data_IF_700232162710
#
_entry.id   IF_700232162710
#
_cell.length_a   1.000
_cell.length_b   1.000
_cell.length_c   1.000
_cell.angle_alpha   90.00
_cell.angle_beta   90.00
_cell.angle_gamma   90.00
#
_symmetry.space_group_name_H-M   'P 1'
#
loop_
_entity.id
_entity.type
_entity.pdbx_description
1 polymer ?
#
# COMPACT_ATOMS: atom_id res chain seq x y z
N UNK A 1 -52.75 1.95 -83.53
CA UNK A 1 -54.01 2.24 -83.45
C UNK A 1 -53.76 2.90 -83.17
N UNK A 2 -55.15 3.85 -83.29
CA UNK A 2 -55.71 4.79 -82.82
C UNK A 2 -55.86 4.90 -81.42
N UNK A 3 -55.09 6.81 -81.22
CA UNK A 3 -55.79 7.84 -79.56
C UNK A 3 -57.49 6.70 -79.27
N UNK A 4 -57.44 7.25 -77.28
CA UNK A 4 -58.10 8.80 -76.84
C UNK A 4 -57.81 8.67 -75.63
N UNK A 5 -58.27 9.93 -75.13
CA UNK A 5 -58.12 10.28 -74.00
C UNK A 5 -57.48 10.43 -72.98
N UNK A 6 -56.76 11.43 -72.23
CA UNK A 6 -57.42 13.10 -71.41
C UNK A 6 -58.39 12.86 -70.57
N UNK A 7 -57.59 13.30 -69.29
CA UNK A 7 -57.38 14.42 -68.63
C UNK A 7 -58.65 14.81 -67.41
N UNK A 8 -57.68 15.06 -65.92
CA UNK A 8 -58.45 16.12 -65.41
C UNK A 8 -57.88 16.47 -64.11
N UNK A 9 -57.44 17.90 -64.40
CA UNK A 9 -57.01 19.06 -63.46
C UNK A 9 -57.39 18.59 -62.40
N UNK A 10 -56.75 19.37 -60.94
CA UNK A 10 -56.74 20.30 -60.02
C UNK A 10 -55.64 20.17 -58.95
N UNK A 11 -54.69 21.05 -59.16
CA UNK A 11 -54.23 22.34 -58.51
C UNK A 11 -54.77 22.53 -56.68
N UNK A 12 -53.62 23.04 -55.91
CA UNK A 12 -52.70 23.68 -55.67
C UNK A 12 -51.68 23.55 -54.51
N UNK A 13 -50.53 23.73 -54.53
CA UNK A 13 -49.61 24.44 -53.47
C UNK A 13 -48.18 23.99 -53.49
N UNK A 14 -47.53 25.22 -53.50
CA UNK A 14 -46.15 25.00 -53.47
C UNK A 14 -45.23 24.50 -52.04
N UNK A 15 -43.76 24.53 -52.07
CA UNK A 15 -42.90 24.90 -51.22
C UNK A 15 -41.80 24.44 -51.75
N UNK A 16 -40.66 24.47 -52.10
CA UNK A 16 -39.07 24.43 -52.30
C UNK A 16 -38.75 24.19 -50.54
N UNK A 17 -37.84 23.17 -50.65
CA UNK A 17 -36.72 23.01 -49.74
C UNK A 17 -36.03 21.72 -50.03
N UNK A 18 -34.39 22.26 -50.59
CA UNK A 18 -33.31 21.93 -50.17
C UNK A 18 -33.23 20.22 -49.85
N UNK A 19 -32.43 19.42 -50.22
CA UNK A 19 -32.24 17.80 -50.38
C UNK A 19 -31.01 17.84 -49.72
N UNK A 20 -30.39 17.88 -48.68
CA UNK A 20 -29.73 17.69 -47.99
C UNK A 20 -29.55 15.91 -47.98
N UNK A 21 -28.16 15.68 -48.96
CA UNK A 21 -27.18 14.14 -48.76
C UNK A 21 -26.67 14.09 -47.00
N UNK A 22 -28.20 13.62 -46.68
CA UNK A 22 -27.06 12.56 -45.15
C UNK A 22 -26.54 11.12 -46.04
N UNK A 23 -25.14 11.51 -45.38
CA UNK A 23 -24.22 10.18 -45.19
C UNK A 23 -24.86 9.63 -43.95
N UNK A 24 -25.55 8.51 -43.73
CA UNK A 24 -26.14 7.73 -42.85
C UNK A 24 -24.48 6.41 -42.95
N UNK A 25 -24.20 7.00 -42.05
CA UNK A 25 -23.35 5.79 -41.78
C UNK A 25 -24.22 4.76 -41.59
N UNK A 26 -23.69 4.15 -42.08
CA UNK A 26 -24.43 2.68 -41.44
C UNK A 26 -23.07 1.79 -40.43
N UNK A 27 -23.41 2.21 -39.30
CA UNK A 27 -22.12 1.66 -38.36
C UNK A 27 -22.88 0.05 -38.18
N UNK A 28 -21.71 -0.73 -39.18
CA UNK A 28 -21.63 -1.73 -38.73
C UNK A 28 -20.91 -2.64 -37.46
N UNK A 29 -22.04 -2.57 -36.87
CA UNK A 29 -21.52 -3.74 -35.24
C UNK A 29 -21.17 -4.57 -35.45
N UNK A 30 -19.99 -4.68 -35.99
CA UNK A 30 -18.78 -6.63 -36.51
C UNK A 30 -18.97 -7.29 -34.69
N UNK A 31 -19.74 -8.37 -34.94
CA UNK A 31 -19.80 -9.23 -33.61
C UNK A 31 -18.05 -9.46 -34.15
N UNK A 32 -17.68 -9.49 -32.84
CA UNK A 32 -16.49 -10.56 -32.98
C UNK A 32 -16.49 -11.47 -33.37
N UNK A 33 -16.30 -12.13 -34.01
CA UNK A 33 -15.77 -13.83 -34.47
C UNK A 33 -15.08 -14.13 -33.52
N UNK A 34 -15.17 -15.19 -32.47
CA UNK A 34 -14.39 -15.65 -32.11
C UNK A 34 -13.09 -16.88 -32.75
N UNK A 35 -12.89 -16.50 -33.85
CA UNK A 35 -12.27 -17.26 -34.70
C UNK A 35 -10.79 -16.25 -35.56
N UNK A 36 -10.51 -14.55 -34.24
CA UNK A 36 -9.93 -14.10 -34.97
C UNK A 36 -8.41 -13.67 -33.87
N UNK A 37 -9.12 -13.88 -32.52
CA UNK A 37 -8.35 -14.03 -31.21
C UNK A 37 -7.08 -14.91 -30.73
N UNK A 38 -6.25 -14.47 -30.72
CA UNK A 38 -4.87 -15.99 -30.04
C UNK A 38 -5.64 -16.58 -28.97
N UNK A 39 -4.79 -17.63 -29.21
CA UNK A 39 -4.61 -18.60 -27.82
C UNK A 39 -5.07 -17.61 -26.72
N UNK A 40 -6.25 -17.99 -25.24
CA UNK A 40 -6.07 -17.18 -24.13
C UNK A 40 -7.90 -17.15 -24.18
N UNK A 41 -7.80 -16.51 -22.99
CA UNK A 41 -9.11 -16.49 -22.16
C UNK A 41 -9.33 -14.86 -22.40
N UNK A 42 -10.87 -15.14 -22.69
CA UNK A 42 -11.09 -13.33 -23.26
C UNK A 42 -12.44 -13.20 -22.35
N UNK A 43 -12.70 -11.91 -21.93
CA UNK A 43 -14.34 -11.69 -21.47
C UNK A 43 -14.40 -10.39 -22.56
N UNK A 44 -15.60 -10.74 -23.13
CA UNK A 44 -16.36 -9.77 -23.85
C UNK A 44 -17.07 -8.96 -23.34
N UNK A 45 -17.28 -7.23 -22.74
CA UNK A 45 -18.14 -6.61 -22.24
C UNK A 45 -19.03 -5.89 -23.33
N UNK A 46 -20.56 -5.86 -23.16
CA UNK A 46 -21.14 -5.52 -24.17
C UNK A 46 -21.64 -4.72 -23.29
N UNK A 47 -21.77 -3.31 -23.70
CA UNK A 47 -21.71 -2.07 -23.00
C UNK A 47 -22.69 -1.07 -23.66
N UNK A 48 -23.77 -0.28 -23.15
CA UNK A 48 -24.09 0.88 -23.94
C UNK A 48 -23.75 1.57 -24.75
N UNK A 49 -22.22 1.72 -25.05
CA UNK A 49 -21.34 2.72 -25.86
C UNK A 49 -20.97 1.86 -26.92
N UNK A 50 -20.58 0.36 -26.99
CA UNK A 50 -20.31 -0.46 -27.71
C UNK A 50 -19.60 -1.70 -26.65
N UNK A 51 -18.76 -2.67 -27.45
CA UNK A 51 -18.01 -3.59 -26.63
C UNK A 51 -16.92 -3.64 -26.94
N UNK A 52 -16.18 -4.21 -25.59
CA UNK A 52 -14.42 -3.95 -25.17
C UNK A 52 -14.21 -5.95 -24.74
N UNK A 53 -13.32 -6.14 -25.57
CA UNK A 53 -12.83 -7.36 -25.40
C UNK A 53 -11.73 -7.34 -24.65
N UNK A 54 -11.33 -8.08 -22.98
CA UNK A 54 -10.26 -7.59 -22.32
C UNK A 54 -9.70 -9.66 -22.42
N UNK A 55 -8.00 -9.42 -22.55
CA UNK A 55 -7.69 -10.59 -22.54
C UNK A 55 -7.80 -11.19 -20.62
N UNK A 56 -7.92 -12.04 -20.26
CA UNK A 56 -7.52 -12.90 -18.90
C UNK A 56 -6.20 -13.00 -18.48
N UNK A 57 -5.54 -13.01 -17.49
CA UNK A 57 -4.25 -13.29 -17.44
C UNK A 57 -4.41 -14.75 -16.39
N UNK A 58 -5.05 -15.55 -16.60
CA UNK A 58 -5.63 -16.93 -15.97
C UNK A 58 -4.50 -17.69 -15.35
N UNK A 59 -3.66 -17.49 -16.11
CA UNK A 59 -2.25 -18.41 -15.65
C UNK A 59 -1.43 -17.79 -14.10
N UNK A 60 -0.95 -16.32 -14.17
CA UNK A 60 -0.52 -15.63 -13.51
C UNK A 60 -1.36 -15.30 -12.05
N UNK A 61 -2.93 -14.67 -12.37
CA UNK A 61 -3.47 -14.28 -11.43
C UNK A 61 -4.99 -15.63 -11.07
N UNK A 62 -4.94 -16.39 -11.41
CA UNK A 62 -5.79 -17.57 -11.56
C UNK A 62 -7.07 -17.52 -10.15
N UNK A 63 -7.05 -17.13 -8.59
CA UNK A 63 -8.15 -16.68 -8.53
C UNK A 63 -8.99 -15.47 -8.49
N UNK A 64 -8.11 -14.89 -8.90
CA UNK A 64 -8.85 -13.59 -9.31
C UNK A 64 -9.80 -13.40 -10.62
N UNK A 65 -9.09 -14.30 -11.74
CA UNK A 65 -9.42 -14.78 -12.75
C UNK A 65 -10.92 -15.63 -12.94
N UNK A 66 -10.67 -17.04 -11.79
CA UNK A 66 -11.99 -17.65 -11.23
C UNK A 66 -12.89 -17.06 -10.70
N UNK A 67 -12.90 -15.92 -10.22
CA UNK A 67 -13.80 -15.14 -9.43
C UNK A 67 -14.64 -14.44 -10.52
N UNK A 68 -14.17 -13.52 -11.13
CA UNK A 68 -14.46 -12.61 -12.30
C UNK A 68 -15.58 -13.84 -13.53
N UNK A 69 -14.70 -14.94 -13.92
CA UNK A 69 -15.23 -15.54 -14.98
C UNK A 69 -16.09 -16.51 -14.05
N UNK A 70 -16.30 -16.76 -12.46
CA UNK A 70 -17.71 -17.78 -12.32
C UNK A 70 -18.69 -16.78 -11.59
N UNK A 71 -18.08 -15.35 -11.60
CA UNK A 71 -19.47 -14.24 -11.48
C UNK A 71 -19.70 -14.00 -12.84
N UNK A 72 -19.38 -13.72 -14.21
CA UNK A 72 -19.87 -13.71 -15.17
C UNK A 72 -20.52 -14.78 -15.85
N UNK A 73 -20.00 -15.90 -15.60
CA UNK A 73 -20.95 -17.25 -16.11
C UNK A 73 -22.10 -17.52 -14.85
N UNK A 74 -22.09 -16.86 -14.04
CA UNK A 74 -23.14 -17.42 -13.14
C UNK A 74 -22.76 -18.54 -12.20
N UNK A 75 -21.78 -19.37 -12.69
CA UNK A 75 -21.35 -20.60 -11.71
C UNK A 75 -21.03 -20.51 -10.53
N UNK A 76 -20.75 -19.49 -9.67
CA UNK A 76 -20.15 -18.25 -8.39
C UNK A 76 -21.47 -18.20 -7.89
N UNK A 77 -21.73 -18.58 -6.57
CA UNK A 77 -22.27 -18.00 -5.80
C UNK A 77 -22.12 -16.43 -5.42
N UNK A 78 -23.18 -15.62 -5.23
CA UNK A 78 -23.05 -14.54 -4.45
C UNK A 78 -24.55 -14.18 -3.99
N UNK A 79 -23.89 -13.21 -2.91
CA UNK A 79 -25.30 -12.58 -1.72
C UNK A 79 -25.62 -11.13 -2.26
N UNK A 80 -26.98 -11.10 -2.46
CA UNK A 80 -27.51 -10.29 -3.14
C UNK A 80 -27.74 -9.26 -1.46
N UNK A 81 -27.12 -7.91 -1.71
CA UNK A 81 -26.78 -6.91 -0.55
C UNK A 81 -28.25 -6.02 -0.49
N UNK A 82 -28.91 -6.00 -1.37
CA UNK A 82 -30.37 -5.51 -0.53
C UNK A 82 -31.02 -6.60 -0.22
N UNK A 83 -31.45 -8.09 -0.68
CA UNK A 83 -32.35 -8.91 -0.18
C UNK A 83 -31.64 -10.09 0.70
N UNK A 84 -30.30 -10.02 1.10
CA UNK A 84 -29.58 -10.61 1.96
C UNK A 84 -29.81 -12.05 1.53
N UNK A 85 -30.37 -12.48 0.05
CA UNK A 85 -30.05 -13.93 -0.30
C UNK A 85 -28.83 -14.32 -0.98
N UNK A 86 -29.02 -15.63 -1.02
CA UNK A 86 -27.78 -16.05 -2.03
C UNK A 86 -28.22 -16.21 -3.61
N UNK A 87 -28.05 -16.01 -4.63
CA UNK A 87 -27.81 -16.52 -6.05
C UNK A 87 -26.76 -17.12 -6.78
N UNK A 88 -27.27 -17.32 -7.80
CA UNK A 88 -26.35 -18.13 -8.40
C UNK A 88 -27.00 -18.12 -9.86
N UNK A 89 -26.47 -16.77 -10.35
CA UNK A 89 -26.94 -15.98 -11.65
C UNK A 89 -25.74 -15.21 -12.26
N UNK A 90 -25.80 -14.72 -13.41
CA UNK A 90 -25.01 -13.76 -14.22
C UNK A 90 -24.56 -12.66 -13.76
N UNK A 91 -23.52 -12.52 -12.74
CA UNK A 91 -23.35 -10.97 -11.70
C UNK A 91 -23.33 -10.21 -12.39
N UNK A 92 -23.15 -9.48 -13.78
CA UNK A 92 -22.34 -8.74 -14.04
C UNK A 92 -23.02 -7.95 -15.22
N UNK A 93 -24.46 -8.62 -15.62
CA UNK A 93 -25.15 -8.74 -16.46
C UNK A 93 -26.28 -7.14 -15.79
N UNK A 94 -26.07 -5.83 -16.43
CA UNK A 94 -26.87 -5.08 -16.43
C UNK A 94 -26.34 -4.27 -15.33
N UNK A 95 -25.66 -4.48 -14.92
CA UNK A 95 -24.45 -3.71 -13.92
C UNK A 95 -24.19 -1.97 -14.55
N UNK A 96 -23.72 -1.04 -13.43
CA UNK A 96 -23.36 0.14 -14.08
C UNK A 96 -22.00 0.39 -13.84
N UNK A 97 -21.60 1.38 -14.37
CA UNK A 97 -20.05 1.88 -14.63
C UNK A 97 -20.16 3.01 -13.75
N UNK A 98 -20.46 3.26 -12.11
CA UNK A 98 -21.16 3.52 -11.14
C UNK A 98 -19.57 4.86 -10.77
N UNK A 99 -18.58 4.06 -11.42
CA UNK A 99 -17.51 6.04 -10.88
C UNK A 99 -16.48 5.94 -12.36
N UNK A 100 -16.53 6.88 -13.24
CA UNK A 100 -15.62 7.45 -13.84
C UNK A 100 -14.84 8.68 -13.75
N UNK A 101 -13.80 8.51 -13.86
CA UNK A 101 -12.64 9.66 -13.62
C UNK A 101 -11.67 9.87 -14.88
N UNK A 102 -12.07 10.86 -15.40
CA UNK A 102 -11.41 11.35 -17.02
C UNK A 102 -9.58 10.78 -16.64
N UNK A 103 -9.25 10.74 -17.59
CA UNK A 103 -8.19 10.34 -17.73
C UNK A 103 -7.24 9.68 -16.71
N UNK A 104 -7.65 8.75 -15.73
CA UNK A 104 -7.53 7.95 -14.84
C UNK A 104 -8.11 6.41 -15.00
N UNK A 105 -9.62 6.32 -14.62
CA UNK A 105 -10.09 4.73 -15.15
C UNK A 105 -11.56 4.77 -15.24
N UNK A 106 -12.22 3.64 -15.94
CA UNK A 106 -14.07 3.79 -15.44
C UNK A 106 -13.91 2.26 -14.40
N UNK A 107 -14.95 2.35 -13.31
CA UNK A 107 -14.91 1.52 -12.75
C UNK A 107 -16.07 0.90 -12.57
N UNK A 108 -16.47 -0.35 -12.44
CA UNK A 108 -17.94 -1.20 -12.45
C UNK A 108 -18.01 -2.38 -11.15
N UNK A 109 -18.59 -3.44 -11.60
CA UNK A 109 -18.61 -4.36 -10.75
C UNK A 109 -19.61 -4.06 -9.40
N UNK A 110 -20.05 -3.23 -8.76
CA UNK A 110 -21.00 -2.80 -7.97
C UNK A 110 -22.51 -3.05 -8.46
N UNK A 111 -23.24 -4.10 -7.60
CA UNK A 111 -24.59 -4.30 -7.66
C UNK A 111 -25.57 -2.97 -7.25
N UNK A 112 -24.87 -2.32 -6.06
CA UNK A 112 -25.69 -0.88 -6.29
C UNK A 112 -25.55 -0.02 -6.87
N UNK A 113 -24.79 0.10 -7.65
CA UNK A 113 -24.26 1.39 -8.18
C UNK A 113 -23.64 2.14 -7.20
N UNK A 114 -23.31 2.41 -5.98
CA UNK A 114 -23.04 3.34 -4.79
C UNK A 114 -21.46 3.57 -4.79
N UNK A 115 -20.95 2.44 -5.34
CA UNK A 115 -19.31 2.07 -5.32
C UNK A 115 -18.86 1.17 -3.64
N UNK A 116 -20.39 0.70 -2.98
CA UNK A 116 -20.39 0.07 -1.91
C UNK A 116 -20.77 -1.63 -1.87
N UNK A 117 -21.15 -1.56 -3.02
CA UNK A 117 -21.76 -3.04 -2.66
C UNK A 117 -20.86 -3.85 -3.61
N UNK A 118 -21.36 -5.62 -3.43
CA UNK A 118 -20.32 -6.93 -4.03
C UNK A 118 -20.97 -7.95 -3.65
N UNK A 119 -20.15 -9.05 -3.82
CA UNK A 119 -20.74 -10.57 -4.00
C UNK A 119 -20.99 -10.67 -2.46
N UNK A 120 -20.70 -10.89 -1.66
CA UNK A 120 -21.19 -10.49 0.01
C UNK A 120 -19.68 -11.34 0.64
N UNK A 121 -18.85 -11.36 0.22
CA UNK A 121 -17.70 -12.15 0.30
C UNK A 121 -16.31 -11.43 0.14
N UNK A 122 -15.02 -11.39 0.44
CA UNK A 122 -13.76 -11.06 -0.33
C UNK A 122 -13.22 -12.07 -0.08
N UNK A 123 -12.02 -11.76 -1.06
CA UNK A 123 -10.41 -12.82 -1.38
C UNK A 123 -9.08 -12.20 -1.08
N UNK A 124 -8.28 -12.43 -1.15
CA UNK A 124 -6.79 -11.96 -1.09
C UNK A 124 -6.56 -11.25 -2.42
N UNK A 125 -5.53 -10.76 -2.30
CA UNK A 125 -4.65 -10.01 -3.57
C UNK A 125 -4.05 -11.02 -4.29
N UNK A 126 -4.13 -10.81 -5.80
CA UNK A 126 -2.89 -11.95 -6.22
C UNK A 126 -2.23 -10.75 -7.05
N UNK A 127 -0.85 -10.60 -6.91
CA UNK A 127 0.07 -9.89 -7.56
C UNK A 127 1.52 -10.38 -8.22
N UNK A 128 1.14 -10.23 -9.92
CA UNK A 128 2.91 -10.90 -10.36
C UNK A 128 3.99 -9.94 -10.78
N UNK A 129 5.32 -10.05 -10.82
CA UNK A 129 6.03 -9.26 -11.61
C UNK A 129 6.18 -8.66 -12.58
N UNK A 130 5.70 -9.37 -13.18
CA UNK A 130 4.80 -9.15 -14.73
C UNK A 130 3.65 -8.41 -15.02
N UNK A 131 2.74 -7.83 -13.86
CA UNK A 131 1.56 -7.32 -14.11
C UNK A 131 1.27 -6.30 -13.61
N UNK A 132 1.74 -4.78 -13.83
CA UNK A 132 1.44 -3.40 -13.65
C UNK A 132 0.76 -2.51 -14.25
N UNK A 133 0.18 -1.66 -14.07
CA UNK A 133 -0.25 -0.72 -14.46
C UNK A 133 0.25 0.23 -15.32
N UNK A 134 1.26 -0.01 -15.80
CA UNK A 134 2.38 0.50 -17.42
C UNK A 134 1.98 1.12 -18.26
N UNK A 135 0.58 0.18 -18.72
CA UNK A 135 -0.14 1.16 -19.82
C UNK A 135 -1.64 1.62 -19.90
N UNK A 136 -2.64 2.21 -20.73
CA UNK A 136 -3.80 2.26 -20.67
C UNK A 136 -4.78 1.09 -21.05
N UNK A 137 -5.78 0.79 -20.39
CA UNK A 137 -6.56 -0.34 -20.97
C UNK A 137 -6.43 -1.70 -19.75
N UNK A 138 -5.79 -1.44 -18.31
CA UNK A 138 -5.11 -2.11 -17.65
C UNK A 138 -6.26 -2.36 -16.98
N UNK A 139 -7.12 -4.26 -16.62
CA UNK A 139 -8.06 -4.38 -15.67
C UNK A 139 -7.49 -4.94 -14.75
N UNK A 140 -8.26 -4.10 -13.59
CA UNK A 140 -7.36 -4.75 -12.27
C UNK A 140 -8.92 -4.24 -11.10
N UNK A 141 -8.95 -5.19 -9.97
CA UNK A 141 -9.85 -5.07 -9.25
C UNK A 141 -9.31 -3.96 -8.22
N UNK A 142 -10.83 -3.46 -8.00
CA UNK A 142 -11.23 -2.25 -6.67
C UNK A 142 -11.08 -3.66 -5.60
N UNK A 143 -10.38 -2.38 -4.60
CA UNK A 143 -10.50 -3.02 -3.35
C UNK A 143 -11.04 -1.97 -1.82
N UNK A 144 -11.02 -2.04 -0.41
CA UNK A 144 -10.89 -1.59 0.10
C UNK A 144 -9.97 -1.13 0.86
N UNK A 145 -8.94 -1.83 0.79
CA UNK A 145 -7.41 -1.98 1.52
C UNK A 145 -7.43 -3.94 0.90
N UNK A 146 -5.80 -3.84 1.44
CA UNK A 146 -5.21 -5.21 0.63
C UNK A 146 -6.45 -6.66 1.26
N UNK A 147 -6.29 -7.62 0.45
CA UNK A 147 -7.21 -9.05 0.46
C UNK A 147 -8.63 -8.72 0.35
N UNK A 148 -9.02 -7.79 0.18
CA UNK A 148 -10.62 -7.36 -0.04
C UNK A 148 -11.42 -7.08 -1.42
N UNK A 149 -10.76 -8.11 -2.35
CA UNK A 149 -11.15 -7.90 -3.45
C UNK A 149 -12.70 -8.84 -3.32
N UNK A 150 -13.33 -8.17 -4.16
CA UNK A 150 -15.14 -8.32 -4.29
C UNK A 150 -14.76 -9.08 -5.60
N UNK A 151 -16.35 -8.09 -5.88
CA UNK A 151 -16.72 -8.18 -7.43
C UNK A 151 -16.24 -6.59 -8.26
N UNK A 152 -15.85 -5.99 -7.74
CA UNK A 152 -15.65 -4.18 -8.27
C UNK A 152 -14.53 -4.46 -9.12
N UNK A 153 -14.36 -3.93 -10.41
CA UNK A 153 -12.93 -3.98 -11.11
C UNK A 153 -12.91 -2.30 -11.72
N UNK A 154 -11.95 -2.31 -12.05
CA UNK A 154 -11.81 -1.14 -13.08
C UNK A 154 -10.83 -1.40 -14.45
N UNK A 155 -10.39 -0.90 -15.74
CA UNK A 155 -10.11 -0.37 -16.43
C UNK A 155 -9.32 1.14 -16.85
N UNK A 156 -8.18 1.06 -16.78
CA UNK A 156 -7.33 2.45 -16.89
C UNK A 156 -7.56 3.07 -18.44
N UNK A 157 -7.44 4.33 -18.04
CA UNK A 157 -7.13 5.12 -19.68
C UNK A 157 -5.99 5.14 -19.96
N UNK A 158 -5.46 5.46 -18.55
CA UNK A 158 -3.66 5.80 -18.82
C UNK A 158 -2.68 5.04 -17.86
N UNK A 159 -1.33 5.13 -18.18
CA UNK A 159 -0.62 4.32 -17.00
C UNK A 159 -0.49 5.18 -15.57
N UNK A 160 -0.98 3.75 -14.67
CA UNK A 160 -1.29 4.59 -13.17
C UNK A 160 -0.25 3.26 -12.42
N UNK A 161 0.79 3.91 -12.07
CA UNK A 161 2.08 3.14 -11.36
C UNK A 161 2.06 3.17 -9.95
N UNK A 162 1.27 3.88 -9.32
CA UNK A 162 0.86 4.07 -8.20
C UNK A 162 0.04 3.37 -7.38
N UNK A 163 -0.61 2.60 -8.52
CA UNK A 163 -1.49 1.19 -7.58
C UNK A 163 -1.57 0.17 -8.14
N UNK A 164 0.63 -0.05 -8.39
CA UNK A 164 1.17 -1.48 -8.34
C UNK A 164 1.23 -1.78 -7.24
N UNK A 165 0.90 -3.27 -6.78
CA UNK A 165 1.53 -3.96 -5.54
C UNK A 165 0.03 -3.43 -4.60
N UNK A 166 -1.24 -2.93 -5.03
CA UNK A 166 -2.43 -2.57 -4.01
C UNK A 166 -3.82 -2.95 -4.63
N UNK A 167 -3.97 -2.94 -6.43
CA UNK A 167 -4.83 -3.69 -6.80
C UNK A 167 -4.31 -5.11 -8.38
N UNK A 168 -4.83 -5.99 -7.57
CA UNK A 168 -4.86 -7.56 -8.57
C UNK A 168 -5.06 -6.89 -10.03
N UNK A 169 -3.93 -7.04 -10.90
CA UNK A 169 -3.75 -6.74 -12.23
C UNK A 169 -4.11 -7.97 -13.00
N UNK A 170 -5.58 -8.34 -13.57
CA UNK A 170 -6.30 -9.62 -13.90
C UNK A 170 -6.47 -9.85 -15.29
N UNK A 171 -6.17 -8.81 -16.36
CA UNK A 171 -6.70 -8.61 -17.47
C UNK A 171 -6.03 -7.28 -18.24
N UNK A 172 -6.11 -7.21 -19.67
CA UNK A 172 -6.00 -6.08 -20.41
C UNK A 172 -7.24 -5.75 -21.57
N UNK A 173 -7.18 -4.48 -22.01
CA UNK A 173 -8.28 -4.46 -23.06
C UNK A 173 -7.09 -5.07 -24.25
N UNK A 174 -7.64 -5.69 -25.27
CA UNK A 174 -7.52 -6.23 -26.52
C UNK A 174 -8.27 -5.26 -27.90
N UNK A 175 -9.28 -4.97 -27.48
CA UNK A 175 -10.06 -4.67 -28.56
C UNK A 175 -11.51 -3.54 -27.68
N UNK A 176 -11.80 -2.30 -28.41
CA UNK A 176 -12.59 -1.32 -27.38
C UNK A 176 -12.12 -0.40 -26.67
N UNK A 177 -10.40 -0.06 -26.79
CA UNK A 177 -10.06 0.64 -26.09
C UNK A 177 -10.52 2.29 -26.07
N UNK A 178 -11.09 2.99 -27.43
CA UNK A 178 -11.86 3.27 -27.80
C UNK A 178 -13.41 3.40 -27.24
N UNK A 179 -13.98 2.63 -27.09
CA UNK A 179 -15.14 2.38 -26.22
C UNK A 179 -14.86 2.58 -24.33
N UNK A 180 -13.91 1.98 -23.99
CA UNK A 180 -13.47 2.19 -22.66
C UNK A 180 -13.41 4.09 -21.88
N UNK A 181 -12.73 4.51 -23.22
CA UNK A 181 -12.52 6.46 -23.19
C UNK A 181 -13.67 6.91 -23.64
N UNK A 182 -14.82 6.41 -24.15
CA UNK A 182 -16.21 6.78 -24.22
C UNK A 182 -17.26 6.59 -23.26
N UNK A 183 -16.88 5.83 -22.20
CA UNK A 183 -17.68 5.43 -20.93
C UNK A 183 -17.64 6.46 -20.30
N UNK A 184 -18.91 6.31 -19.51
CA UNK A 184 -19.09 7.79 -18.95
C UNK A 184 -20.23 7.24 -17.78
N UNK A 185 -20.26 7.71 -16.44
CA UNK A 185 -20.97 7.54 -15.38
C UNK A 185 -22.66 6.69 -15.75
N UNK A 186 -22.42 5.94 -15.04
CA UNK A 186 -24.34 5.59 -15.22
C UNK A 186 -24.25 4.57 -16.29
N UNK A 187 -23.19 4.55 -17.35
CA UNK A 187 -23.31 3.49 -18.67
C UNK A 187 -23.40 2.12 -18.10
N UNK A 188 -24.34 1.24 -19.20
CA UNK A 188 -24.99 -0.01 -18.36
C UNK A 188 -23.84 -1.10 -19.50
N UNK A 189 -23.14 -1.91 -18.30
CA UNK A 189 -22.71 -3.33 -18.68
C UNK A 189 -23.75 -4.24 -19.14
N UNK A 190 -24.39 -4.46 -20.38
CA UNK A 190 -25.44 -5.29 -20.77
C UNK A 190 -24.94 -6.42 -20.64
N UNK A 191 -23.52 -7.36 -20.71
CA UNK A 191 -23.74 -8.48 -20.79
C UNK A 191 -21.76 -8.86 -20.70
N UNK A 192 -21.55 -9.90 -19.94
CA UNK A 192 -19.70 -10.22 -19.91
C UNK A 192 -20.00 -11.88 -20.15
N UNK A 193 -19.76 -12.06 -21.69
CA UNK A 193 -19.50 -13.29 -22.36
C UNK A 193 -18.13 -13.40 -22.24
N UNK A 194 -17.51 -14.89 -21.60
CA UNK A 194 -16.79 -15.84 -21.71
C UNK A 194 -16.02 -16.47 -22.98
N UNK A 195 -14.86 -15.85 -23.38
CA UNK A 195 -14.32 -16.43 -24.39
C UNK A 195 -13.33 -17.25 -24.54
N UNK A 196 -13.21 -18.63 -24.62
CA UNK A 196 -12.05 -19.81 -24.66
C UNK A 196 -11.43 -20.46 -26.25
N UNK A 197 -10.51 -19.42 -26.35
CA UNK A 197 -9.80 -20.13 -27.38
C UNK A 197 -8.66 -20.81 -27.21
N UNK A 198 -8.03 -22.10 -27.81
CA UNK A 198 -6.77 -22.54 -27.46
C UNK A 198 -7.24 -23.54 -26.33
N UNK A 199 -6.11 -24.31 -26.49
CA UNK A 199 -6.77 -25.85 -25.31
C UNK A 199 -6.60 -25.70 -24.13
N UNK A 200 -5.18 -25.08 -23.20
CA UNK A 200 -5.43 -24.19 -22.18
C UNK A 200 -6.83 -23.15 -21.51
N UNK A 201 -7.15 -22.40 -22.47
CA UNK A 201 -8.22 -22.06 -22.41
C UNK A 201 -9.69 -22.44 -22.41
N UNK A 202 -9.63 -23.48 -22.80
CA UNK A 202 -10.94 -24.17 -22.68
C UNK A 202 -11.14 -25.52 -21.89
N UNK A 203 -10.12 -25.54 -20.86
CA UNK A 203 -10.40 -26.15 -19.92
C UNK A 203 -10.05 -25.72 -18.53
N UNK A 204 -9.61 -24.46 -18.67
CA UNK A 204 -9.62 -22.99 -17.21
C UNK A 204 -10.87 -23.67 -16.72
N UNK A 205 -11.44 -24.43 -15.51
CA UNK A 205 -12.17 -24.49 -14.72
C UNK A 205 -11.80 -23.38 -13.42
N UNK A 206 -12.85 -22.39 -13.18
CA UNK A 206 -12.83 -21.26 -12.36
C UNK A 206 -12.45 -21.83 -10.92
N UNK A 207 -13.69 -22.87 -10.49
CA UNK A 207 -13.91 -24.32 -9.68
C UNK A 207 -12.39 -24.74 -8.97
N UNK A 208 -11.75 -25.44 -9.68
CA UNK A 208 -10.55 -26.15 -9.70
C UNK A 208 -9.64 -24.93 -9.68
N UNK A 209 -8.86 -24.25 -10.16
CA UNK A 209 -8.17 -22.68 -9.70
C UNK A 209 -8.51 -22.33 -8.50
N UNK A 210 -9.71 -22.33 -7.93
CA UNK A 210 -9.87 -21.85 -6.59
C UNK A 210 -9.35 -22.57 -5.39
N UNK A 211 -9.60 -23.72 -5.82
CA UNK A 211 -9.53 -24.88 -5.34
C UNK A 211 -7.71 -25.50 -5.14
N UNK A 212 -7.15 -25.56 -6.36
CA UNK A 212 -5.84 -25.59 -6.13
C UNK A 212 -4.73 -24.33 -5.30
N UNK A 213 -5.63 -23.30 -5.40
CA UNK A 213 -4.63 -22.13 -4.58
C UNK A 213 -5.66 -22.18 -3.41
N UNK A 214 -6.43 -23.00 -2.37
CA UNK A 214 -6.69 -23.04 -1.30
C UNK A 214 -5.79 -24.41 -0.76
N UNK A 215 -5.56 -25.37 -1.67
CA UNK A 215 -4.60 -25.87 -1.22
C UNK A 215 -3.31 -25.34 -1.20
N UNK A 216 -2.68 -24.90 -2.00
CA UNK A 216 -1.37 -24.45 -1.96
C UNK A 216 -1.63 -23.26 -0.84
N UNK A 217 -2.51 -22.49 -0.61
CA UNK A 217 -2.06 -21.45 0.88
C UNK A 217 -2.40 -22.60 1.95
N UNK A 218 -3.24 -23.80 1.89
CA UNK A 218 -2.79 -24.64 3.24
C UNK A 218 -1.25 -25.16 3.72
N UNK A 219 -0.56 -25.52 2.00
CA UNK A 219 0.91 -25.94 2.35
C UNK A 219 1.54 -24.49 2.61
N UNK A 220 1.75 -23.41 2.38
CA UNK A 220 2.09 -22.49 2.91
C UNK A 220 1.91 -22.23 4.23
N UNK A 221 0.15 -22.24 4.77
CA UNK A 221 -0.01 -21.82 5.88
C UNK A 221 0.98 -23.13 7.33
N UNK A 222 0.99 -24.26 6.66
CA UNK A 222 1.90 -25.18 7.23
C UNK A 222 3.03 -24.81 7.44
N UNK A 223 4.02 -24.77 6.24
CA UNK A 223 4.91 -24.17 6.64
C UNK A 223 5.65 -22.92 7.13
N UNK A 224 4.35 -22.24 7.48
CA UNK A 224 4.24 -20.85 8.37
C UNK A 224 4.63 -21.61 9.98
N UNK A 225 4.20 -22.73 9.80
CA UNK A 225 4.36 -23.19 11.66
C UNK A 225 5.80 -22.86 11.80
N UNK A 226 6.26 -22.27 13.46
CA UNK A 226 7.45 -22.13 13.44
C UNK A 226 7.72 -23.30 14.44
N UNK A 227 8.98 -23.94 14.09
CA UNK A 227 9.48 -24.99 15.09
C UNK A 227 10.27 -24.39 16.02
N UNK A 228 9.90 -24.41 17.21
CA UNK A 228 10.78 -23.71 18.22
C UNK A 228 11.48 -24.79 19.04
N UNK A 229 12.96 -24.75 19.37
CA UNK A 229 13.86 -25.43 19.65
C UNK A 229 13.13 -25.67 21.36
N UNK A 230 13.51 -26.72 22.21
CA UNK A 230 13.37 -26.85 23.20
C UNK A 230 14.89 -26.39 23.94
N UNK A 231 13.79 -25.40 25.14
CA UNK A 231 14.79 -24.40 25.98
C UNK A 231 15.70 -24.78 26.81
N UNK A 232 16.71 -25.61 26.82
CA UNK A 232 17.51 -26.43 27.71
C UNK A 232 18.49 -25.77 28.12
N UNK A 233 19.05 -24.72 27.53
CA UNK A 233 19.53 -23.57 28.93
C UNK A 233 19.18 -23.09 29.94
N UNK A 234 19.75 -22.62 31.29
CA UNK A 234 19.05 -22.32 32.70
C UNK A 234 18.21 -20.46 31.82
N UNK A 235 17.31 -20.73 32.55
CA UNK A 235 16.89 -18.45 32.68
C UNK A 235 18.45 -18.01 32.71
N UNK A 236 18.03 -16.73 32.68
CA UNK A 236 19.17 -15.82 33.06
C UNK A 236 17.88 -14.79 33.60
N UNK A 237 18.15 -14.54 35.09
CA UNK A 237 17.45 -13.92 35.73
C UNK A 237 17.69 -12.38 35.68
N UNK A 238 18.43 -11.86 35.10
CA UNK A 238 18.74 -10.33 34.37
C UNK A 238 18.06 -10.04 33.39
N UNK A 239 17.39 -11.52 32.34
CA UNK A 239 16.36 -11.03 31.72
C UNK A 239 15.41 -11.21 31.65
N UNK A 240 14.63 -11.25 32.94
CA UNK A 240 13.27 -12.06 33.75
C UNK A 240 12.89 -9.73 34.58
N UNK A 241 11.81 -9.83 33.80
CA UNK A 241 11.17 -8.46 34.58
C UNK A 241 10.63 -8.98 36.16
N UNK A 242 10.58 -7.88 36.94
CA UNK A 242 10.29 -8.03 38.31
C UNK A 242 8.79 -7.42 38.66
N UNK A 243 8.13 -7.78 39.65
CA UNK A 243 6.71 -7.50 39.90
C UNK A 243 7.25 -5.64 40.64
N UNK A 244 6.51 -4.90 40.58
CA UNK A 244 6.54 -3.62 40.74
C UNK A 244 7.68 -3.01 40.32
N UNK A 245 9.06 -3.11 39.33
CA UNK A 245 9.31 -2.10 39.10
C UNK A 245 8.53 -1.02 38.62
N UNK A 246 9.50 0.10 38.87
CA UNK A 246 9.10 1.35 38.18
C UNK A 246 9.13 2.04 36.85
N UNK A 247 8.27 2.62 36.31
CA UNK A 247 8.09 2.87 34.56
C UNK A 247 9.17 3.77 34.30
N UNK A 248 9.71 3.59 33.37
CA UNK A 248 10.41 4.21 32.70
C UNK A 248 9.98 5.72 32.36
N UNK A 249 10.07 7.18 32.00
CA UNK A 249 9.67 8.15 31.21
C UNK A 249 9.83 7.60 29.41
N UNK A 250 11.02 7.03 29.42
CA UNK A 250 11.39 6.88 27.86
C UNK A 250 12.05 5.31 27.89
N UNK A 251 11.86 4.66 26.75
CA UNK A 251 12.24 3.25 26.35
C UNK A 251 12.31 3.01 25.00
N UNK A 252 13.62 2.54 24.55
CA UNK A 252 14.03 1.84 23.33
C UNK A 252 13.64 0.42 23.05
N UNK A 253 12.93 0.10 22.17
CA UNK A 253 12.67 -1.76 22.24
C UNK A 253 12.79 -2.04 20.86
N UNK A 254 13.24 -3.38 20.81
CA UNK A 254 13.05 -4.36 20.20
C UNK A 254 12.34 -5.12 20.57
N UNK A 255 11.21 -5.76 19.48
CA UNK A 255 10.11 -6.45 18.79
C UNK A 255 10.21 -7.71 18.34
N UNK A 256 10.05 -8.78 18.65
CA UNK A 256 9.39 -10.13 18.25
C UNK A 256 7.75 -10.14 18.34
N UNK A 257 7.49 -10.33 16.81
CA UNK A 257 5.72 -10.23 16.34
C UNK A 257 5.65 -11.96 16.23
N UNK A 258 4.48 -12.54 16.85
CA UNK A 258 4.13 -13.84 16.52
C UNK A 258 2.61 -13.22 16.32
N UNK A 259 2.15 -13.47 15.15
CA UNK A 259 0.80 -12.60 14.40
C UNK A 259 -0.46 -14.05 14.25
N UNK A 260 -1.28 -13.89 14.30
CA UNK A 260 -2.33 -15.02 14.63
C UNK A 260 -3.59 -14.30 13.38
N UNK A 261 -4.10 -15.46 12.75
CA UNK A 261 -5.53 -14.99 12.05
C UNK A 261 -6.26 -14.25 12.42
N UNK A 262 -6.58 -13.45 11.54
CA UNK A 262 -7.48 -11.64 12.18
C UNK A 262 -7.09 -10.65 12.57
N UNK A 263 -5.29 -10.79 12.94
CA UNK A 263 -4.33 -9.35 13.24
C UNK A 263 -3.99 -8.54 12.14
N UNK A 264 -4.17 -7.36 12.57
CA UNK A 264 -3.41 -6.57 11.15
C UNK A 264 -2.41 -6.63 10.89
N UNK A 265 -2.10 -7.54 9.79
CA UNK A 265 -0.29 -7.97 9.67
C UNK A 265 -0.98 -7.79 7.56
N UNK A 266 0.60 -7.71 7.45
CA UNK A 266 0.72 -7.74 5.86
C UNK A 266 1.07 -9.37 5.28
N UNK A 267 1.36 -10.08 6.70
CA UNK A 267 1.63 -11.39 6.33
C UNK A 267 0.48 -12.57 5.78
N UNK A 268 0.30 -12.75 4.76
CA UNK A 268 -0.68 -14.04 4.37
C UNK A 268 -0.26 -15.40 4.88
N UNK A 269 -0.81 -16.41 5.24
CA UNK A 269 -1.04 -17.58 5.55
C UNK A 269 -0.47 -17.99 6.36
N UNK A 270 -1.26 -17.17 7.59
CA UNK A 270 -0.62 -17.52 9.26
C UNK A 270 -1.68 -18.36 9.42
N UNK A 271 -0.44 -19.44 10.54
CA UNK A 271 -0.79 -20.66 10.83
C UNK A 271 -2.03 -20.45 12.47
N UNK A 272 -1.62 -19.90 13.22
CA UNK A 272 -2.30 -19.73 14.13
C UNK A 272 -3.12 -18.87 14.84
N UNK A 273 -4.51 -20.14 15.20
CA UNK A 273 -5.32 -18.76 16.39
C UNK A 273 -4.59 -18.28 16.91
N UNK A 274 -5.48 -17.44 17.63
CA UNK A 274 -4.82 -16.47 18.81
C UNK A 274 -4.74 -17.11 20.17
N UNK A 275 -5.23 -18.22 20.46
CA UNK A 275 -4.77 -19.10 21.32
C UNK A 275 -3.53 -19.82 21.09
N UNK A 276 -3.57 -20.50 19.57
CA UNK A 276 -2.03 -20.76 19.73
C UNK A 276 -0.86 -20.25 19.46
N UNK A 277 -1.30 -18.71 19.10
CA UNK A 277 -0.20 -17.67 19.10
C UNK A 277 0.17 -17.66 20.57
N UNK A 278 -0.43 -17.46 21.27
CA UNK A 278 -0.05 -17.01 22.86
C UNK A 278 0.37 -17.73 23.22
N UNK A 279 0.78 -19.00 23.19
CA UNK A 279 1.75 -20.40 23.62
C UNK A 279 2.73 -20.28 23.14
N UNK A 280 2.96 -19.85 21.25
CA UNK A 280 3.81 -19.62 20.72
C UNK A 280 4.91 -18.74 21.07
N UNK A 281 4.17 -17.33 21.28
CA UNK A 281 4.93 -16.37 21.80
C UNK A 281 5.48 -16.51 23.54
N UNK A 282 5.11 -16.72 24.37
CA UNK A 282 5.30 -18.06 25.75
C UNK A 282 6.16 -18.84 25.40
N UNK A 283 6.44 -19.98 24.80
CA UNK A 283 7.74 -19.91 24.22
C UNK A 283 8.94 -19.38 23.71
N UNK A 284 8.67 -18.48 22.97
CA UNK A 284 9.42 -17.59 22.15
C UNK A 284 9.94 -16.89 23.38
N UNK A 285 9.33 -16.23 24.28
CA UNK A 285 9.57 -15.74 25.56
C UNK A 285 10.55 -16.41 26.43
N UNK A 286 10.20 -17.91 26.30
CA UNK A 286 10.86 -18.45 27.67
C UNK A 286 12.39 -18.69 26.83
N UNK A 287 12.33 -19.54 25.46
CA UNK A 287 13.80 -19.05 25.27
C UNK A 287 14.47 -17.79 25.10
N UNK A 288 14.04 -16.81 24.65
CA UNK A 288 14.48 -15.73 24.59
C UNK A 288 14.99 -15.17 26.19
N UNK A 289 14.98 -15.67 26.91
CA UNK A 289 14.82 -15.48 28.67
C UNK A 289 16.48 -16.40 28.93
N UNK A 290 16.27 -17.20 28.05
CA UNK A 290 17.76 -18.16 28.23
C UNK A 290 19.06 -17.85 28.41
N UNK A 291 20.07 -18.15 29.03
CA UNK A 291 21.67 -17.39 29.49
C UNK A 291 22.25 -18.15 27.78
N UNK A 292 22.80 -17.12 26.82
CA UNK A 292 23.36 -17.24 25.65
C UNK A 292 22.32 -16.74 24.35
N UNK A 293 21.23 -16.31 24.54
CA UNK A 293 20.39 -16.14 23.26
C UNK A 293 20.72 -15.14 23.11
N UNK A 294 20.22 -14.68 21.99
CA UNK A 294 21.01 -13.59 21.27
C UNK A 294 19.00 -13.45 20.55
N UNK A 295 18.74 -12.00 21.43
CA UNK A 295 17.39 -11.76 20.92
C UNK A 295 16.91 -11.23 18.88
N UNK A 296 17.98 -10.50 18.66
CA UNK A 296 18.08 -10.67 17.19
C UNK A 296 18.23 -11.69 16.49
N UNK A 297 19.02 -13.02 17.00
CA UNK A 297 18.32 -14.16 15.98
C UNK A 297 17.10 -14.85 16.34
N UNK A 298 16.69 -14.38 17.39
CA UNK A 298 14.94 -14.90 17.25
C UNK A 298 14.32 -14.03 16.11
N UNK A 299 14.08 -12.68 16.37
CA UNK A 299 13.46 -11.69 15.50
C UNK A 299 13.73 -12.20 14.00
N UNK A 300 15.14 -12.34 13.78
CA UNK A 300 15.54 -12.60 12.21
C UNK A 300 14.50 -14.21 11.53
N UNK A 301 14.68 -15.57 12.65
CA UNK A 301 14.26 -16.43 12.42
C UNK A 301 12.42 -16.75 12.88
N UNK A 302 11.89 -15.73 13.62
CA UNK A 302 10.51 -16.38 14.16
C UNK A 302 9.90 -15.17 14.35
N UNK A 303 10.56 -14.04 13.70
CA UNK A 303 9.07 -12.68 13.82
C UNK A 303 8.36 -12.90 12.45
N UNK A 304 7.31 -12.45 13.00
CA UNK A 304 5.99 -11.77 11.62
C UNK A 304 6.63 -10.85 11.04
N UNK A 305 7.29 -9.96 11.50
CA UNK A 305 7.69 -8.55 11.34
C UNK A 305 9.13 -8.19 11.02
N UNK A 306 10.05 -9.18 10.96
CA UNK A 306 11.61 -8.92 10.92
C UNK A 306 11.80 -7.54 10.27
N UNK A 307 11.41 -7.34 9.02
CA UNK A 307 11.93 -6.14 8.67
C UNK A 307 11.36 -4.69 9.32
N UNK A 308 11.24 -4.80 10.62
CA UNK A 308 10.41 -3.91 11.48
C UNK A 308 10.53 -4.22 12.70
N UNK A 309 12.19 -4.66 13.18
CA UNK A 309 12.40 -5.56 14.86
C UNK A 309 12.50 -4.10 16.09
N UNK A 310 12.33 -3.23 15.58
CA UNK A 310 12.75 -2.07 16.73
C UNK A 310 11.50 -1.03 16.39
N UNK A 311 11.18 -0.46 17.44
CA UNK A 311 9.96 0.68 17.60
C UNK A 311 10.79 1.87 17.70
N UNK A 312 10.42 2.75 17.68
CA UNK A 312 10.82 4.24 17.88
C UNK A 312 10.95 4.60 19.32
N UNK A 313 11.41 5.61 19.31
CA UNK A 313 11.56 5.89 20.80
C UNK A 313 10.44 5.85 21.76
N UNK A 314 9.72 5.55 22.38
CA UNK A 314 9.00 5.52 22.81
C UNK A 314 8.66 6.57 24.25
N UNK A 315 7.92 7.79 24.61
CA UNK A 315 7.59 8.09 25.86
C UNK A 315 5.90 8.10 26.43
N UNK A 316 6.11 7.13 28.10
CA UNK A 316 5.20 7.50 28.61
C UNK A 316 4.16 8.62 28.35
N UNK A 317 4.48 10.21 28.36
CA UNK A 317 3.82 10.91 28.41
C UNK A 317 3.33 11.29 26.72
N UNK A 318 3.41 10.67 25.83
CA UNK A 318 3.00 10.14 25.06
C UNK A 318 1.55 9.95 24.79
N UNK A 319 0.56 11.08 24.02
CA UNK A 319 -0.61 11.02 24.24
C UNK A 319 -1.11 10.07 23.39
N UNK A 320 -2.54 9.68 23.91
CA UNK A 320 -3.18 8.04 23.00
C UNK A 320 -2.13 7.16 22.95
N UNK A 321 -1.18 7.40 23.36
CA UNK A 321 -0.09 5.82 24.15
C UNK A 321 -0.89 4.42 23.69
N UNK A 322 -0.89 3.21 22.95
CA UNK A 322 -1.73 2.16 22.57
C UNK A 322 -1.05 1.27 24.04
N UNK A 323 -2.16 0.81 24.98
CA UNK A 323 -2.28 -0.01 26.01
C UNK A 323 -1.41 -1.07 25.73
N UNK A 324 -0.96 -1.93 24.72
CA UNK A 324 -0.38 -2.80 24.54
C UNK A 324 1.26 -2.64 24.37
N UNK A 325 1.89 -1.11 24.21
CA UNK A 325 2.77 -0.97 24.94
C UNK A 325 3.73 -0.88 26.02
N UNK A 326 2.86 0.07 27.05
CA UNK A 326 2.71 0.31 28.56
C UNK A 326 3.68 -0.58 29.17
N UNK A 327 3.28 -1.60 28.82
CA UNK A 327 4.84 -2.85 29.39
C UNK A 327 5.97 -3.05 28.60
N UNK A 328 6.68 -2.00 27.93
CA UNK A 328 8.04 -1.58 27.73
C UNK A 328 8.31 -1.08 28.65
N UNK A 329 7.71 0.32 28.96
CA UNK A 329 7.99 0.93 30.59
C UNK A 329 8.80 0.53 31.16
N UNK A 330 7.84 -0.75 32.05
CA UNK A 330 8.28 -1.06 33.16
C UNK A 330 9.70 -2.14 33.06
N UNK A 331 10.39 -2.44 31.58
CA UNK A 331 11.04 -3.29 31.52
C UNK A 331 12.59 -2.30 31.81
N UNK A 332 13.46 -3.34 32.16
CA UNK A 332 15.14 -2.55 32.55
C UNK A 332 16.00 -2.84 31.19
N UNK A 333 17.07 -2.03 31.07
CA UNK A 333 17.69 -2.57 29.18
C UNK A 333 18.21 -4.01 30.12
N UNK A 334 18.49 -4.67 28.66
CA UNK A 334 18.19 -5.96 28.58
C UNK A 334 17.21 -7.42 29.07
N UNK A 335 16.10 -6.82 29.43
CA UNK A 335 14.66 -7.13 30.11
C UNK A 335 14.23 -7.05 28.76
N UNK A 336 13.26 -8.41 28.72
CA UNK A 336 12.13 -9.12 28.20
C UNK A 336 11.13 -9.20 28.28
N UNK A 337 9.64 -8.91 28.07
CA UNK A 337 9.19 -8.56 28.21
C UNK A 337 7.91 -10.34 28.52
N UNK A 338 6.85 -10.31 29.17
CA UNK A 338 5.94 -11.42 29.11
C UNK A 338 5.16 -10.87 27.51
N UNK A 339 4.43 -11.73 26.80
CA UNK A 339 4.03 -11.62 25.31
C UNK A 339 2.49 -10.79 25.62
N UNK A 340 2.38 -9.46 24.68
CA UNK A 340 1.40 -8.75 24.98
C UNK A 340 0.81 -9.11 23.94
N UNK A 341 -0.87 -8.93 23.79
CA UNK A 341 -1.96 -9.03 22.90
C UNK A 341 -1.99 -7.72 22.41
N UNK A 342 -2.18 -7.50 21.38
CA UNK A 342 -2.14 -6.47 20.30
C UNK A 342 -3.03 -6.49 19.09
N UNK A 343 -3.29 -5.55 18.21
CA UNK A 343 -4.07 -5.58 16.61
C UNK A 343 -2.96 -5.91 15.72
N UNK A 344 -1.66 -6.45 15.97
CA UNK A 344 -1.08 -7.09 15.04
C UNK A 344 -0.44 -8.36 15.42
N UNK A 345 -0.64 -9.15 16.79
CA UNK A 345 -0.56 -10.04 17.30
C UNK A 345 0.66 -10.13 18.63
N UNK A 346 0.69 -10.90 18.73
CA UNK A 346 1.77 -11.31 20.45
C UNK A 346 2.76 -10.31 20.13
N UNK A 347 3.09 -9.53 20.67
CA UNK A 347 4.52 -8.77 20.84
C UNK A 347 5.29 -8.67 22.40
N UNK A 348 6.53 -9.61 21.56
CA UNK A 348 7.62 -9.73 22.46
C UNK A 348 8.79 -8.11 22.73
N UNK A 349 8.87 -7.90 23.77
CA UNK A 349 9.65 -6.82 23.80
C UNK A 349 10.85 -7.02 24.59
N UNK A 350 12.19 -6.32 23.72
CA UNK A 350 13.00 -6.53 24.93
C UNK A 350 13.56 -4.91 24.69
N UNK A 351 14.03 -4.46 26.38
CA UNK A 351 14.30 -3.07 25.98
C UNK A 351 15.70 -2.79 26.29
N UNK A 352 16.22 -1.80 24.89
CA UNK A 352 17.85 -1.61 24.72
C UNK A 352 18.09 -0.39 24.74
N UNK A 353 19.72 -0.12 25.25
CA UNK A 353 20.23 1.03 25.74
C UNK A 353 19.86 2.32 24.74
N UNK A 354 20.02 3.27 24.81
CA UNK A 354 19.46 4.94 23.65
C UNK A 354 20.33 5.75 24.43
N UNK A 355 20.68 6.48 22.96
CA UNK A 355 21.52 7.73 23.61
C UNK A 355 20.44 8.87 23.29
N UNK A 356 20.12 9.55 23.62
CA UNK A 356 19.98 10.94 23.40
C UNK A 356 20.51 12.17 23.77
N UNK A 357 20.48 13.49 22.97
CA UNK A 357 21.03 14.27 22.98
C UNK A 357 19.64 15.80 23.07
N UNK A 358 20.15 16.46 23.07
CA UNK A 358 19.64 17.90 23.45
C UNK A 358 20.90 19.23 22.14
N UNK A 359 20.04 19.48 21.09
CA UNK A 359 20.73 20.22 20.58
C UNK A 359 20.47 20.96 19.51
N UNK A 360 21.38 22.34 19.87
CA UNK A 360 20.84 23.47 18.44
C UNK A 360 21.93 23.85 17.55
N UNK A 361 21.66 24.11 16.80
CA UNK A 361 22.45 24.45 15.47
C UNK A 361 22.44 25.83 14.90
N UNK A 362 23.85 26.41 13.96
CA UNK A 362 23.91 26.93 12.96
C UNK A 362 24.29 26.79 11.83
N UNK A 363 22.64 26.63 11.04
CA UNK A 363 23.21 26.48 9.53
C UNK A 363 23.26 27.42 8.59
N UNK A 364 24.46 27.05 7.71
CA UNK A 364 24.79 28.51 6.80
C UNK A 364 24.77 27.15 5.51
N UNK A 365 23.29 28.18 4.40
CA UNK A 365 23.47 27.11 3.00
C UNK A 365 24.04 27.75 1.95
N UNK A 366 24.39 27.10 0.82
CA UNK A 366 25.15 27.83 -0.27
C UNK A 366 24.45 27.03 -1.22
N UNK A 367 24.62 27.75 -2.56
CA UNK A 367 24.23 27.51 -3.78
C UNK A 367 24.56 25.76 -4.26
N UNK A 368 23.27 25.24 -4.63
CA UNK A 368 23.25 23.83 -4.52
C UNK A 368 23.18 22.88 -3.22
N UNK A 369 23.16 23.26 -2.50
CA UNK A 369 22.46 22.47 -1.11
C UNK A 369 21.31 22.45 -1.43
N UNK A 370 20.89 21.16 -0.38
CA UNK A 370 19.05 20.74 0.05
C UNK A 370 19.05 21.96 0.63
N UNK A 371 17.59 22.45 -0.01
CA UNK A 371 16.15 23.40 0.51
C UNK A 371 17.18 24.63 0.80
N UNK A 372 18.48 25.52 0.17
CA UNK A 372 18.83 26.14 0.14
C UNK A 372 18.29 27.33 -0.42
N UNK A 373 17.94 28.54 0.07
CA UNK A 373 16.77 29.66 -0.08
C UNK A 373 17.83 30.87 -0.67
N UNK A 374 19.18 30.57 -0.28
CA UNK A 374 20.07 31.79 -0.42
C UNK A 374 20.62 31.32 -1.84
N UNK A 375 20.98 32.40 -2.72
CA UNK A 375 21.94 31.77 -3.11
C UNK A 375 23.39 32.58 -3.20
N UNK A 376 23.83 31.63 -1.89
CA UNK A 376 25.53 32.39 -1.57
C UNK A 376 26.41 31.01 -1.94
N UNK A 377 27.65 32.00 -2.43
CA UNK A 377 28.51 30.92 -2.84
C UNK A 377 29.09 29.64 -1.58
N UNK A 378 29.57 28.37 -2.07
CA UNK A 378 30.35 27.11 -1.20
C UNK A 378 31.10 27.96 -0.36
N UNK A 379 32.09 28.65 -0.66
CA UNK A 379 33.54 29.21 -0.05
C UNK A 379 33.16 30.49 0.67
N UNK A 380 32.10 31.41 0.82
CA UNK A 380 31.36 32.07 1.12
C UNK A 380 30.34 31.51 2.67
N UNK A 381 29.97 31.18 1.88
CA UNK A 381 29.07 29.91 3.18
C UNK A 381 30.00 29.44 4.23
N UNK A 382 31.18 28.70 3.66
CA UNK A 382 32.20 28.08 5.00
C UNK A 382 32.98 29.36 5.41
N UNK A 383 33.48 30.33 4.86
CA UNK A 383 33.97 31.05 5.19
C UNK A 383 33.20 32.18 6.92
N UNK A 384 31.68 32.00 6.24
CA UNK A 384 30.78 33.20 7.25
C UNK A 384 30.51 31.48 8.20
N UNK A 385 30.73 30.03 8.42
CA UNK A 385 30.74 29.49 9.46
C UNK A 385 31.93 29.55 10.41
N UNK A 386 33.14 29.42 9.49
CA UNK A 386 34.20 29.58 10.59
C UNK A 386 34.47 30.91 11.06
N UNK A 387 33.62 31.89 10.83
CA UNK A 387 33.73 33.22 11.25
C UNK A 387 33.05 33.35 12.74
N UNK A 388 31.61 32.59 12.46
CA UNK A 388 30.56 32.21 13.68
C UNK A 388 31.01 31.48 14.45
N UNK A 389 32.16 30.47 13.95
CA UNK A 389 32.75 29.91 15.26
C UNK A 389 34.05 30.41 16.00
N UNK A 390 34.12 31.26 15.32
CA UNK A 390 35.59 32.35 15.63
C UNK A 390 34.71 33.05 16.97
N UNK A 391 33.56 33.67 16.52
CA UNK A 391 32.60 34.87 17.29
C UNK A 391 32.39 33.65 18.55
N UNK A 392 31.66 32.47 18.63
CA UNK A 392 31.41 31.89 19.78
C UNK A 392 33.09 31.73 20.90
N UNK A 393 33.91 31.09 19.92
CA UNK A 393 35.59 30.77 21.12
C UNK A 393 35.46 32.45 21.98
N UNK A 394 35.75 33.46 20.75
CA UNK A 394 35.70 35.12 21.46
C UNK A 394 34.51 34.90 22.63
N UNK A 395 33.56 34.03 22.90
CA UNK A 395 32.72 34.48 24.12
C UNK A 395 31.04 35.07 23.43
N UNK A 396 30.60 35.07 22.60
CA UNK A 396 29.60 35.56 21.64
C UNK A 396 28.35 34.31 22.05
N UNK A 397 26.82 34.49 22.31
CA UNK A 397 25.95 33.84 22.84
C UNK A 397 25.77 33.29 21.55
N UNK A 398 25.72 31.40 21.39
CA UNK A 398 24.97 30.99 20.55
C UNK A 398 23.82 30.97 20.26
N UNK A 399 22.92 31.27 20.95
CA UNK A 399 21.27 31.52 19.88
C UNK A 399 20.94 33.38 19.66
N UNK A 400 21.73 33.68 20.30
CA UNK A 400 22.36 35.09 19.43
C UNK A 400 22.57 34.77 18.13
N UNK A 401 23.84 34.51 17.75
CA UNK A 401 24.30 33.87 16.27
C UNK A 401 23.48 32.99 15.59
N UNK A 402 22.85 32.38 15.95
CA UNK A 402 21.70 31.35 15.36
C UNK A 402 20.67 32.16 15.08
N UNK A 403 20.25 33.39 15.86
CA UNK A 403 18.83 34.18 14.87
C UNK A 403 19.42 35.09 14.36
N UNK A 404 20.66 35.33 14.35
CA UNK A 404 21.38 36.56 13.25
C UNK A 404 21.89 35.98 11.75
N UNK A 405 22.33 34.78 12.24
CA UNK A 405 22.85 33.93 10.94
C UNK A 405 22.40 32.80 10.25
N UNK A 406 21.75 31.91 11.09
CA UNK A 406 21.64 30.62 11.05
C UNK A 406 20.49 30.65 9.32
N UNK A 407 20.13 29.82 8.58
CA UNK A 407 19.23 29.68 7.27
C UNK A 407 18.09 29.31 7.61
N UNK A 408 18.34 27.99 8.96
CA UNK A 408 17.57 26.78 9.18
C UNK A 408 16.62 27.84 9.94
N UNK A 409 15.15 26.30 9.78
CA UNK A 409 14.07 27.07 10.37
C UNK A 409 14.13 26.99 11.83
N UNK A 410 15.30 26.67 12.70
CA UNK A 410 15.43 27.03 13.76
C UNK A 410 16.08 28.28 14.22
N UNK A 411 16.63 28.80 13.54
CA UNK A 411 17.78 30.25 13.67
C UNK A 411 16.31 31.52 14.08
N UNK A 412 15.27 31.50 13.71
CA UNK A 412 14.30 32.07 14.80
C UNK A 412 14.15 31.94 16.38
N UNK A 413 14.59 30.53 16.87
CA UNK A 413 14.58 29.99 18.05
C UNK A 413 15.78 29.96 18.70
N UNK A 414 17.34 30.50 18.18
CA UNK A 414 18.30 30.57 18.96
C UNK A 414 18.79 29.27 18.57
N UNK A 415 18.28 28.25 17.22
CA UNK A 415 19.07 27.18 16.49
C UNK A 415 18.42 25.89 17.22
N UNK A 416 17.89 26.23 18.25
CA UNK A 416 17.23 24.94 19.25
C UNK A 416 16.38 23.87 18.31
N UNK A 417 16.97 22.66 18.70
CA UNK A 417 16.64 21.49 17.53
C UNK A 417 15.86 20.38 18.51
N UNK A 418 15.53 20.77 19.95
CA UNK A 418 14.88 19.82 20.80
C UNK A 418 16.00 19.09 20.88
N UNK A 419 14.84 17.37 21.65
CA UNK A 419 15.56 16.01 22.13
C UNK A 419 16.08 15.24 20.80
N UNK A 420 16.36 14.43 20.18
CA UNK A 420 16.86 13.55 19.66
C UNK A 420 17.49 12.77 19.78
N UNK A 421 17.53 11.54 19.48
CA UNK A 421 18.33 9.88 19.27
C UNK A 421 19.13 9.70 18.58
N UNK A 422 19.84 8.96 18.02
CA UNK A 422 20.49 8.56 17.21
C UNK A 422 20.21 7.99 16.07
N UNK A 423 20.07 8.23 14.84
CA UNK A 423 19.89 8.21 13.61
C UNK A 423 19.12 9.09 12.93
N UNK A 424 18.23 9.69 13.58
CA UNK A 424 17.27 11.33 13.36
C UNK A 424 17.67 11.98 12.26
N UNK A 425 18.69 12.73 13.04
CA UNK A 425 19.85 13.42 11.95
C UNK A 425 20.39 12.71 10.65
N UNK A 426 21.03 13.55 9.88
CA UNK A 426 21.75 12.88 8.94
C UNK A 426 23.15 12.56 9.46
N UNK A 427 23.89 11.44 8.86
CA UNK A 427 24.86 10.76 8.94
C UNK A 427 26.47 11.75 9.92
N UNK A 428 26.14 13.01 9.20
CA UNK A 428 27.75 13.87 9.62
C UNK A 428 27.22 14.63 10.85
N UNK A 429 25.93 14.74 10.58
CA UNK A 429 25.63 15.73 11.58
C UNK A 429 25.44 14.84 13.53
N UNK A 430 24.57 13.66 12.85
CA UNK A 430 24.60 12.62 14.36
C UNK A 430 26.11 12.53 15.00
N UNK A 431 26.97 11.66 13.72
CA UNK A 431 28.13 11.69 14.69
C UNK A 431 28.99 13.10 14.92
N UNK A 432 28.81 14.09 14.24
CA UNK A 432 29.31 15.63 15.74
C UNK A 432 28.96 15.09 16.33
N UNK A 433 27.16 15.72 16.51
CA UNK A 433 26.42 16.04 17.93
C UNK A 433 26.33 15.10 18.72
N UNK A 434 26.59 13.65 19.37
CA UNK A 434 26.99 12.76 19.55
C UNK A 434 28.11 12.37 20.64
N UNK A 435 29.61 12.83 19.39
CA UNK A 435 30.43 12.79 19.76
C UNK A 435 31.33 14.23 21.06
N UNK A 436 30.42 14.92 20.90
CA UNK A 436 30.35 15.99 21.66
C UNK A 436 30.08 15.79 23.29
N UNK A 437 30.82 16.46 24.21
CA UNK A 437 30.11 16.62 25.67
C UNK A 437 29.51 17.30 25.79
N UNK A 438 28.71 17.63 26.96
CA UNK A 438 27.57 18.68 27.22
C UNK A 438 27.75 19.51 26.93
N UNK A 439 27.38 20.85 26.57
CA UNK A 439 27.82 22.56 26.77
C UNK A 439 28.96 22.70 25.37
N UNK A 440 29.46 21.63 24.98
CA UNK A 440 30.38 21.75 23.48
C UNK A 440 29.91 22.47 22.88
N UNK A 441 30.85 22.73 21.90
CA UNK A 441 30.69 23.06 20.40
C UNK A 441 31.38 22.39 19.14
N UNK A 442 30.95 21.91 18.15
CA UNK A 442 31.35 21.04 17.30
C UNK A 442 32.60 22.10 16.11
N UNK A 443 33.22 21.72 15.28
CA UNK A 443 33.77 22.46 14.31
C UNK A 443 32.39 22.70 13.23
N UNK A 444 33.30 23.37 12.32
CA UNK A 444 32.08 23.19 11.11
C UNK A 444 32.24 21.90 10.43
N UNK A 445 30.96 21.75 10.58
CA UNK A 445 30.13 19.95 10.01
C UNK A 445 29.56 19.88 8.86
N UNK A 446 30.04 19.58 7.85
CA UNK A 446 29.18 19.75 6.25
C UNK A 446 28.25 18.83 6.35
N UNK A 447 27.03 19.23 5.80
CA UNK A 447 25.83 17.69 5.42
C UNK A 447 25.21 18.30 3.70
N UNK A 448 24.60 17.56 3.25
CA UNK A 448 23.93 17.67 1.95
C UNK A 448 22.46 18.99 2.46
N UNK A 449 23.04 19.68 3.68
CA UNK A 449 22.29 21.11 3.70
C UNK A 449 22.67 21.93 3.52
N UNK A 450 24.06 22.32 4.47
CA UNK A 450 25.30 23.50 4.02
C UNK A 450 26.22 22.83 5.24
N UNK A 451 26.70 23.84 5.60
CA UNK A 451 27.30 24.03 6.61
C UNK A 451 26.41 24.45 8.00
N UNK A 452 26.93 23.28 9.63
CA UNK A 452 26.63 23.24 10.59
C UNK A 452 27.12 23.39 11.81
N UNK A 453 27.02 24.61 12.58
CA UNK A 453 27.89 24.63 13.86
C UNK A 453 26.35 24.02 14.72
N UNK A 454 27.39 23.20 15.57
CA UNK A 454 26.38 22.29 16.05
C UNK A 454 26.72 22.25 17.77
N UNK A 455 25.66 22.63 18.35
CA UNK A 455 25.88 22.44 20.16
C UNK A 455 25.15 21.86 20.80
N UNK A 456 25.89 20.70 21.46
CA UNK A 456 25.16 19.89 22.25
C UNK A 456 25.04 20.41 23.51
N UNK A 457 23.73 20.58 24.37
CA UNK A 457 23.27 20.84 25.40
C UNK A 457 23.12 20.20 26.57
N UNK A 458 22.66 19.45 26.08
CA UNK A 458 22.51 18.16 27.05
C UNK A 458 23.01 16.41 26.44
#
# INVERSE_FOLDING_TARGET
MTNIISGITYFFKNIITLLLLSFAAVHISGTVLAGTLPDGLYAQMKTSKGEIVLRLFYQRVPVTVSNFVGLAEGTKEWKDPVTGKNNKTRFYDGLSFHRVIKDFMIQGGDPLGTGSGGPGYNFPDEFHPDLNHSKPGILSMANAGADTNGSQFFITHVPTPHLDKKHSVFGEVVEGMNVVNAIQKGDQLLAVTILRNGESAKLFDPEVAEKLLAQRNKELTEKNKKVIPAATAKIDPETVPKSGQPAAEEVSVEMLVVTYKGARTPKQNIYYDKAAAEKVAEKLTDLARRKGVVFSELIDRFSDLAQQPKLPLLSSKEPNLPAFLKSAFKLKVGQISDPVDSAFGYLIFRRVSFEAVTASHILITYEGALRATKKRDRKDAKKLAEKILKDLKDGTDFAELARQYSDGPSGPKGGDLGRFTRGQMVPEFDQAVFSLEPGAVSGVVETQFGYHIIKRIQ
#
